data_IF_209639302835
#
_entry.id   IF_209639302835
#
_cell.length_a   1.000
_cell.length_b   1.000
_cell.length_c   1.000
_cell.angle_alpha   90.00
_cell.angle_beta   90.00
_cell.angle_gamma   90.00
#
_symmetry.space_group_name_H-M   'P 1'
#
loop_
_entity.id
_entity.type
_entity.pdbx_description
1 polymer ?
#
# COMPACT_ATOMS: atom_id res chain seq x y z
N UNK A 1 20.62 9.50 -0.11
CA UNK A 1 21.68 9.34 0.22
C UNK A 1 22.90 10.18 -0.40
N UNK A 2 23.96 10.32 0.87
CA UNK A 2 24.74 11.33 0.42
C UNK A 2 24.61 13.21 0.71
N UNK A 3 22.88 13.46 1.07
CA UNK A 3 22.44 14.57 1.68
C UNK A 3 23.04 14.85 2.69
N UNK A 4 23.69 16.57 2.57
CA UNK A 4 24.71 17.15 3.89
C UNK A 4 23.13 17.21 4.89
N UNK A 5 23.82 17.13 5.96
CA UNK A 5 22.97 17.23 7.07
C UNK A 5 21.64 16.62 7.29
N UNK A 6 21.34 16.06 6.37
CA UNK A 6 20.41 14.53 6.69
C UNK A 6 20.82 13.35 6.91
N UNK A 7 20.78 12.57 7.99
CA UNK A 7 20.64 11.47 8.35
C UNK A 7 19.29 10.65 8.27
N UNK A 8 19.73 9.26 8.05
CA UNK A 8 18.24 8.83 7.82
C UNK A 8 18.49 7.21 8.92
N UNK A 9 17.29 6.85 9.22
CA UNK A 9 17.50 5.66 10.48
C UNK A 9 16.44 4.90 9.52
N UNK A 10 16.44 3.77 9.09
CA UNK A 10 15.60 2.50 8.81
C UNK A 10 15.11 1.67 9.81
N UNK A 11 14.62 1.44 10.32
CA UNK A 11 13.79 0.43 11.14
C UNK A 11 13.37 -0.56 10.37
N UNK A 12 13.45 -2.37 10.77
CA UNK A 12 12.88 -2.68 9.60
C UNK A 12 12.82 -4.39 10.51
N UNK A 13 11.57 -5.14 10.64
CA UNK A 13 11.63 -6.44 11.38
C UNK A 13 12.40 -7.52 11.21
N UNK A 14 13.18 -8.22 11.96
CA UNK A 14 13.59 -9.08 11.88
C UNK A 14 13.29 -10.13 11.40
N UNK A 15 13.52 -10.81 10.41
CA UNK A 15 13.82 -11.93 9.34
C UNK A 15 11.97 -11.81 8.80
N UNK A 16 11.97 -10.75 8.90
CA UNK A 16 10.12 -10.19 7.94
C UNK A 16 10.25 -9.80 6.76
N UNK A 17 11.53 -9.48 6.38
CA UNK A 17 11.88 -8.93 4.95
C UNK A 17 12.08 -9.61 4.11
N UNK A 18 12.24 -10.15 2.44
CA UNK A 18 13.25 -10.89 1.73
C UNK A 18 14.45 -10.19 1.61
N UNK A 19 15.22 -10.75 1.83
CA UNK A 19 16.82 -10.35 1.53
C UNK A 19 16.99 -9.48 0.36
N UNK A 20 16.34 -9.56 -0.50
CA UNK A 20 16.81 -8.50 -1.06
C UNK A 20 16.43 -7.09 -0.99
N UNK A 21 15.09 -6.76 0.22
CA UNK A 21 14.56 -5.90 0.55
C UNK A 21 15.82 -5.42 1.62
N UNK A 22 16.13 -6.49 2.35
CA UNK A 22 16.96 -6.10 3.36
C UNK A 22 18.47 -5.23 2.66
N UNK A 23 18.59 -5.77 1.78
CA UNK A 23 19.97 -5.58 1.45
C UNK A 23 19.62 -4.31 0.65
N UNK A 24 18.32 -3.93 0.36
CA UNK A 24 18.15 -2.04 -0.19
C UNK A 24 18.77 -0.92 0.28
N UNK A 25 18.68 -1.36 1.96
CA UNK A 25 19.19 -0.72 2.79
C UNK A 25 20.13 -0.88 3.47
N UNK A 26 20.59 -2.00 3.96
CA UNK A 26 22.20 -2.70 4.80
C UNK A 26 22.81 -1.79 4.36
N UNK A 27 23.13 -1.77 2.80
CA UNK A 27 24.24 -2.11 1.76
C UNK A 27 24.50 -0.40 1.44
N UNK A 28 23.81 0.27 2.03
CA UNK A 28 24.06 1.71 1.37
C UNK A 28 24.67 2.84 2.32
N UNK A 29 25.06 2.69 3.71
CA UNK A 29 26.31 3.18 4.34
C UNK A 29 25.87 4.53 4.20
N UNK A 30 27.06 5.70 4.46
CA UNK A 30 27.23 7.06 4.08
C UNK A 30 26.14 7.26 5.62
N UNK A 31 25.02 8.42 4.86
CA UNK A 31 24.35 8.94 5.73
C UNK A 31 22.89 8.34 6.28
N UNK A 32 22.64 6.73 6.04
CA UNK A 32 21.76 6.00 6.33
C UNK A 32 22.52 4.51 7.15
N UNK A 33 21.68 4.18 8.40
CA UNK A 33 21.38 3.00 9.38
C UNK A 33 20.19 2.68 9.37
N UNK A 34 20.67 1.38 9.55
CA UNK A 34 19.56 0.22 9.08
C UNK A 34 19.77 -0.80 10.49
N UNK A 35 18.46 -0.49 11.22
CA UNK A 35 18.56 -0.85 12.79
C UNK A 35 17.40 -1.77 12.49
N UNK A 36 17.79 -3.26 12.83
CA UNK A 36 17.00 -4.22 12.88
C UNK A 36 16.26 -4.20 14.38
N UNK A 37 14.97 -4.66 13.93
CA UNK A 37 14.13 -4.70 15.31
C UNK A 37 13.22 -6.22 15.32
N UNK A 38 13.66 -6.47 16.92
CA UNK A 38 12.92 -7.87 16.90
C UNK A 38 11.63 -7.64 17.54
N UNK A 39 10.82 -7.84 16.35
CA UNK A 39 9.00 -7.01 16.11
C UNK A 39 8.48 -7.74 15.03
N UNK A 40 7.71 -6.63 15.12
CA UNK A 40 6.52 -6.46 13.22
C UNK A 40 6.82 -5.46 12.46
N UNK A 41 6.42 -5.30 11.67
CA UNK A 41 5.93 -3.56 11.06
C UNK A 41 5.44 -2.79 12.00
N UNK A 42 4.56 -3.03 12.71
CA UNK A 42 4.00 -2.20 13.56
C UNK A 42 4.34 -1.97 14.99
N UNK A 43 5.47 -2.79 14.95
CA UNK A 43 6.40 -2.11 16.36
C UNK A 43 7.54 -1.22 16.00
N UNK A 44 8.02 -1.14 14.49
CA UNK A 44 8.85 -0.36 13.82
C UNK A 44 7.71 1.09 13.72
N UNK A 45 6.74 0.72 13.66
CA UNK A 45 5.85 1.85 13.42
C UNK A 45 5.51 2.74 15.13
N UNK A 46 5.37 1.52 15.67
CA UNK A 46 5.36 1.88 16.97
C UNK A 46 6.39 3.19 17.96
N UNK A 47 7.51 2.30 17.19
CA UNK A 47 8.91 2.91 17.92
C UNK A 47 9.10 4.19 17.03
N UNK A 48 8.86 4.76 15.80
CA UNK A 48 8.97 6.04 15.36
C UNK A 48 7.86 6.99 15.50
N UNK A 49 6.81 6.50 16.21
CA UNK A 49 5.46 7.33 16.42
C UNK A 49 6.16 8.06 18.19
N UNK A 50 6.61 7.04 18.49
CA UNK A 50 7.27 6.90 20.06
C UNK A 50 8.24 8.16 20.13
N UNK A 51 9.45 8.24 19.18
CA UNK A 51 10.16 8.89 18.71
C UNK A 51 10.00 10.72 18.22
N UNK A 52 8.84 10.85 17.17
CA UNK A 52 8.19 11.74 17.22
C UNK A 52 7.43 12.36 18.50
N UNK A 53 7.21 11.22 19.64
CA UNK A 53 6.71 12.01 21.20
C UNK A 53 7.46 12.22 22.31
N UNK A 54 8.52 12.20 21.70
CA UNK A 54 9.99 11.86 22.94
C UNK A 54 10.35 13.43 22.44
N UNK A 55 10.01 14.60 23.74
CA UNK A 55 10.71 15.69 24.26
C UNK A 55 11.76 16.36 23.59
N UNK A 56 12.91 15.52 24.62
CA UNK A 56 14.15 15.10 24.72
C UNK A 56 14.82 15.04 23.28
N UNK A 57 13.95 14.38 22.68
CA UNK A 57 15.10 13.92 21.07
C UNK A 57 14.48 14.93 20.38
N UNK A 58 13.23 15.76 20.18
CA UNK A 58 12.59 16.61 19.92
C UNK A 58 13.40 18.80 19.80
N UNK A 59 14.15 18.49 21.14
CA UNK A 59 14.32 19.38 21.34
C UNK A 59 16.16 19.80 20.74
N UNK A 60 16.59 18.49 20.54
CA UNK A 60 17.76 18.29 19.89
C UNK A 60 17.79 17.98 18.39
N UNK A 61 16.51 17.39 18.23
CA UNK A 61 16.78 16.95 16.49
C UNK A 61 15.50 17.78 15.68
N UNK A 62 16.09 17.48 14.28
CA UNK A 62 14.60 18.10 13.43
C UNK A 62 13.64 16.55 12.90
N UNK A 63 13.26 15.83 13.76
CA UNK A 63 12.55 14.65 13.24
C UNK A 63 11.71 14.72 12.11
N UNK A 64 11.75 14.11 11.12
CA UNK A 64 10.76 14.07 10.34
C UNK A 64 10.69 12.13 9.56
N UNK A 65 9.99 11.95 8.83
CA UNK A 65 9.32 10.04 8.29
C UNK A 65 9.39 10.65 6.59
N UNK A 66 9.94 9.55 6.37
CA UNK A 66 10.11 9.00 4.71
C UNK A 66 9.15 8.24 4.59
N UNK A 67 8.37 7.86 5.49
CA UNK A 67 7.06 6.68 5.70
C UNK A 67 5.92 7.41 4.84
N UNK A 68 4.73 6.93 4.92
CA UNK A 68 2.87 7.21 4.58
C UNK A 68 2.62 8.35 6.07
N UNK A 69 2.81 7.65 6.30
CA UNK A 69 2.66 8.64 8.25
C UNK A 69 3.12 9.91 7.87
N UNK A 70 3.72 10.36 7.13
CA UNK A 70 3.91 11.83 6.74
C UNK A 70 3.05 12.69 5.31
N UNK A 71 2.26 13.07 5.97
CA UNK A 71 1.17 13.72 4.73
C UNK A 71 2.39 14.25 3.67
N UNK A 72 3.40 14.78 3.41
CA UNK A 72 4.45 14.83 2.87
C UNK A 72 5.00 13.92 1.46
N UNK A 73 4.61 12.83 2.22
CA UNK A 73 5.28 11.34 1.69
C UNK A 73 3.85 10.38 0.79
N UNK A 74 2.53 11.04 1.35
CA UNK A 74 1.46 9.83 0.73
C UNK A 74 1.14 11.31 -0.14
N UNK A 75 0.67 12.67 0.17
CA UNK A 75 0.08 13.12 -0.40
C UNK A 75 0.36 13.49 -2.33
N UNK A 76 1.91 13.38 -2.48
CA UNK A 76 2.33 13.44 -3.66
C UNK A 76 2.14 12.14 -4.78
N UNK A 77 1.38 10.97 -3.60
CA UNK A 77 1.13 9.73 -4.61
C UNK A 77 -0.15 9.83 -5.38
N UNK A 78 -1.26 10.83 -4.95
CA UNK A 78 -2.00 11.56 -5.53
C UNK A 78 -1.38 11.83 -7.43
N UNK A 79 -0.58 12.35 -7.26
CA UNK A 79 -0.20 12.34 -8.62
C UNK A 79 -0.17 11.43 -9.88
N UNK A 80 -0.23 10.18 -9.09
CA UNK A 80 -0.51 8.79 -9.65
C UNK A 80 -1.95 8.64 -10.47
N UNK A 81 -2.86 8.82 -9.86
CA UNK A 81 -4.00 8.91 -9.99
C UNK A 81 -4.39 10.22 -10.76
N UNK A 82 -4.09 10.97 -11.12
CA UNK A 82 -4.48 12.30 -12.09
C UNK A 82 -3.45 12.03 -13.26
N UNK A 83 -2.00 11.28 -12.78
CA UNK A 83 -1.55 10.74 -14.62
C UNK A 83 -2.65 9.80 -15.20
N UNK A 84 -3.04 8.45 -14.66
CA UNK A 84 -3.37 7.64 -14.84
C UNK A 84 -4.81 8.00 -15.44
N UNK A 85 -5.59 9.06 -14.70
CA UNK A 85 -7.29 9.59 -15.39
C UNK A 85 -6.83 10.42 -16.90
N UNK A 86 -5.39 10.68 -16.46
CA UNK A 86 -5.17 12.07 -18.18
C UNK A 86 -5.07 10.59 -19.10
N UNK A 87 -4.37 9.64 -18.58
CA UNK A 87 -4.10 8.68 -19.74
C UNK A 87 -5.31 7.83 -20.60
N UNK A 88 -6.33 7.63 -19.22
CA UNK A 88 -7.62 6.96 -19.22
C UNK A 88 -8.25 8.26 -20.36
N UNK A 89 -8.18 9.70 -20.29
CA UNK A 89 -8.80 10.40 -21.22
C UNK A 89 -8.90 10.43 -22.41
N UNK A 90 -6.80 10.43 -22.65
CA UNK A 90 -6.63 10.64 -23.86
C UNK A 90 -7.04 9.35 -24.88
N UNK A 91 -7.27 8.39 -24.16
CA UNK A 91 -7.41 6.70 -24.68
C UNK A 91 -9.11 6.82 -24.72
N UNK A 92 -9.70 7.38 -24.36
CA UNK A 92 -11.68 7.52 -24.31
C UNK A 92 -12.06 6.81 -23.70
N UNK A 93 -11.62 6.37 -22.97
CA UNK A 93 -11.68 6.02 -21.63
C UNK A 93 -11.77 5.84 -20.18
N UNK A 94 -12.30 7.04 -19.87
CA UNK A 94 -12.23 7.86 -18.81
C UNK A 94 -13.49 8.15 -17.92
N UNK A 95 -14.58 7.33 -18.50
CA UNK A 95 -15.67 7.31 -18.17
C UNK A 95 -16.19 6.10 -17.01
N UNK A 96 -16.52 6.59 -16.02
CA UNK A 96 -16.62 5.61 -15.13
C UNK A 96 -15.53 4.44 -14.40
N UNK A 97 -14.42 5.60 -14.52
CA UNK A 97 -12.85 4.92 -13.84
C UNK A 97 -13.00 4.37 -12.44
N UNK A 98 -12.71 3.14 -12.22
CA UNK A 98 -12.67 2.24 -11.18
C UNK A 98 -11.01 2.35 -10.97
N UNK A 99 -10.58 2.95 -9.62
CA UNK A 99 -9.38 1.93 -9.42
C UNK A 99 -9.29 1.58 -8.23
N UNK A 100 -8.19 0.32 -8.83
CA UNK A 100 -8.00 -0.93 -7.53
C UNK A 100 -6.26 -0.88 -7.00
N UNK A 101 -6.19 -0.39 -5.75
CA UNK A 101 -5.28 -0.28 -4.95
C UNK A 101 -5.12 -1.42 -3.82
N UNK A 102 -3.53 -2.39 -4.29
CA UNK A 102 -3.19 -3.16 -2.79
C UNK A 102 -2.78 -2.20 -1.78
N UNK A 103 -3.83 -2.38 -0.56
CA UNK A 103 -3.80 -1.84 0.34
C UNK A 103 -3.06 -2.47 1.71
N UNK A 104 -2.02 -1.77 2.04
CA UNK A 104 -1.61 -2.70 3.21
C UNK A 104 -1.69 -1.13 4.40
N UNK A 105 -1.20 -0.19 4.41
CA UNK A 105 -0.98 0.87 5.48
C UNK A 105 -1.56 1.82 5.09
N UNK A 106 -2.12 1.64 3.51
CA UNK A 106 -3.41 2.99 2.82
C UNK A 106 -2.71 4.37 2.82
N UNK A 107 -1.96 4.40 2.62
CA UNK A 107 -1.05 5.50 2.49
C UNK A 107 -1.67 5.78 0.94
N UNK A 108 -1.39 4.78 -0.04
CA UNK A 108 -1.68 4.75 -1.55
C UNK A 108 -3.40 5.44 -1.85
N UNK A 109 -3.98 4.39 -1.28
CA UNK A 109 -5.41 4.68 -1.89
C UNK A 109 -5.75 5.82 -0.77
N UNK A 110 -5.60 6.34 0.30
CA UNK A 110 -5.90 7.49 1.03
C UNK A 110 -5.19 8.93 0.00
N UNK A 111 -4.04 8.92 -0.74
CA UNK A 111 -3.71 9.66 -2.09
C UNK A 111 -4.57 9.50 -2.91
N UNK A 112 -5.27 8.33 -2.97
CA UNK A 112 -6.63 8.43 -4.53
C UNK A 112 -7.77 9.67 -3.58
N UNK A 113 -7.82 8.97 -3.03
CA UNK A 113 -9.32 9.39 -2.11
C UNK A 113 -8.98 11.10 -1.84
N UNK A 114 -7.76 12.04 -1.61
CA UNK A 114 -7.67 13.09 -1.44
C UNK A 114 -7.75 13.79 -2.97
N UNK A 115 -7.15 12.72 -3.91
CA UNK A 115 -7.46 13.33 -5.59
C UNK A 115 -9.16 13.35 -5.78
N UNK A 116 -9.59 12.14 -5.35
CA UNK A 116 -11.31 12.58 -5.53
C UNK A 116 -11.63 13.72 -4.92
N UNK A 117 -11.48 13.85 -3.77
CA UNK A 117 -12.29 15.48 -3.00
C UNK A 117 -11.24 16.44 -3.39
N UNK A 118 -10.17 16.66 -4.31
CA UNK A 118 -9.70 17.33 -4.96
C UNK A 118 -10.47 17.62 -6.48
N UNK A 119 -11.72 16.48 -6.72
CA UNK A 119 -12.03 16.90 -8.17
C UNK A 119 -11.68 15.62 -8.86
N UNK A 120 -10.90 14.91 -9.19
CA UNK A 120 -10.62 13.85 -9.86
C UNK A 120 -11.92 12.89 -10.17
N UNK A 121 -11.97 12.93 -11.12
CA UNK A 121 -13.54 12.22 -11.63
C UNK A 121 -13.50 10.52 -11.60
N UNK A 122 -12.68 10.36 -10.22
CA UNK A 122 -12.83 8.38 -10.43
C UNK A 122 -14.23 8.08 -9.90
N UNK A 123 -15.04 7.32 -10.16
CA UNK A 123 -16.27 7.03 -10.11
C UNK A 123 -16.01 6.09 -8.58
N UNK A 124 -15.09 5.27 -8.52
CA UNK A 124 -14.96 4.24 -7.04
C UNK A 124 -13.79 3.75 -7.04
N UNK A 125 -12.90 3.50 -5.67
CA UNK A 125 -12.25 2.64 -5.45
C UNK A 125 -12.49 1.64 -5.21
N UNK A 126 -11.03 0.56 -5.43
CA UNK A 126 -11.64 -1.12 -5.14
C UNK A 126 -10.18 -0.91 -3.92
N UNK A 127 -9.71 -1.46 -2.68
CA UNK A 127 -9.12 -1.56 -1.64
C UNK A 127 -8.52 -3.23 -1.41
N UNK A 128 -7.80 -3.72 -2.66
CA UNK A 128 -7.25 -4.84 -2.15
C UNK A 128 -6.18 -5.03 -1.76
N UNK A 129 -6.64 -6.15 -0.77
CA UNK A 129 -6.17 -6.58 0.85
C UNK A 129 -5.08 -8.42 0.46
N UNK A 130 -4.43 -8.62 1.11
CA UNK A 130 -3.96 -10.19 1.79
C UNK A 130 -5.11 -10.64 2.61
N UNK A 131 -4.51 -11.40 3.51
CA UNK A 131 -5.33 -12.10 4.18
C UNK A 131 -4.77 -11.07 5.66
N UNK A 132 -3.98 -9.98 5.63
CA UNK A 132 -4.16 -8.31 6.74
C UNK A 132 -5.26 -7.77 6.41
N UNK A 133 -6.71 -8.16 6.53
CA UNK A 133 -7.93 -7.43 5.80
C UNK A 133 -8.91 -7.16 6.55
N UNK A 134 -8.11 -6.40 7.88
CA UNK A 134 -8.58 -5.43 8.59
C UNK A 134 -9.88 -4.43 8.46
N UNK A 135 -8.90 -3.86 7.10
CA UNK A 135 -9.98 -2.92 6.04
C UNK A 135 -11.43 -3.74 5.59
N UNK A 136 -11.54 -4.78 4.92
CA UNK A 136 -12.22 -5.72 4.13
C UNK A 136 -13.59 -5.89 5.55
N UNK A 137 -13.21 -6.08 6.32
CA UNK A 137 -14.12 -6.59 7.65
C UNK A 137 -14.63 -5.64 8.38
N UNK A 138 -13.72 -4.32 8.20
CA UNK A 138 -14.55 -3.10 8.43
C UNK A 138 -15.36 -2.74 7.61
N UNK A 139 -15.53 -2.70 6.33
CA UNK A 139 -16.87 -2.68 5.47
C UNK A 139 -17.73 -3.34 5.56
N UNK A 140 -17.37 -4.65 5.61
CA UNK A 140 -18.66 -4.96 5.88
C UNK A 140 -19.54 -4.83 7.55
N UNK A 141 -18.53 -4.61 8.19
CA UNK A 141 -19.16 -4.65 9.80
C UNK A 141 -19.78 -3.41 10.32
N UNK A 142 -18.53 -2.45 10.05
CA UNK A 142 -18.13 -0.81 10.79
C UNK A 142 -17.50 -0.78 11.95
N UNK A 143 -17.13 -2.49 12.06
CA UNK A 143 -15.88 -2.27 12.97
C UNK A 143 -14.32 -2.27 12.69
N UNK A 144 -14.17 -1.66 13.17
CA UNK A 144 -12.61 -1.26 13.33
C UNK A 144 -11.92 -2.01 14.27
N UNK A 145 -11.48 -3.04 13.77
CA UNK A 145 -10.69 -4.23 14.66
C UNK A 145 -9.37 -4.68 14.25
N UNK A 146 -8.44 -3.73 14.73
CA UNK A 146 -6.79 -4.39 14.71
C UNK A 146 -6.39 -5.15 15.30
N UNK A 147 -5.57 -6.21 14.75
CA UNK A 147 -4.86 -7.23 14.65
C UNK A 147 -3.04 -7.76 14.69
N UNK A 148 -2.60 -8.31 14.98
CA UNK A 148 -1.40 -8.65 14.96
C UNK A 148 -1.32 -9.37 13.15
N UNK A 149 -0.43 -8.50 12.38
CA UNK A 149 -0.26 -9.07 11.28
C UNK A 149 -0.03 -10.42 10.94
N UNK A 150 -0.06 -11.12 10.02
CA UNK A 150 0.10 -12.45 9.51
C UNK A 150 0.84 -12.39 8.44
N UNK A 151 2.19 -13.15 8.49
CA UNK A 151 3.00 -13.14 7.08
C UNK A 151 2.76 -13.73 5.88
N UNK A 152 2.57 -13.49 4.63
CA UNK A 152 2.21 -13.37 3.49
C UNK A 152 3.41 -13.52 2.34
N UNK A 153 3.36 -13.68 1.17
CA UNK A 153 4.05 -13.15 -0.08
C UNK A 153 3.96 -11.99 -0.32
N UNK A 154 2.77 -11.56 -0.36
CA UNK A 154 2.43 -9.75 -0.12
C UNK A 154 3.11 -9.02 0.63
N UNK A 155 4.24 -8.96 1.27
CA UNK A 155 5.12 -9.15 2.75
C UNK A 155 4.56 -7.24 2.86
N UNK A 156 4.73 -6.00 2.29
CA UNK A 156 4.56 -5.04 1.92
C UNK A 156 2.93 -4.90 2.36
N UNK A 157 1.89 -5.41 2.01
CA UNK A 157 0.81 -5.48 2.52
C UNK A 157 0.47 -5.96 4.01
N UNK A 158 1.23 -6.67 4.52
CA UNK A 158 1.22 -7.18 5.96
C UNK A 158 1.18 -6.50 7.33
N UNK A 159 0.06 -5.89 7.22
CA UNK A 159 -0.35 -4.77 8.42
C UNK A 159 -1.09 -5.08 8.98
N UNK A 160 -1.51 -4.99 10.10
CA UNK A 160 -2.44 -5.19 10.99
C UNK A 160 -3.22 -4.17 11.81
N UNK A 161 -2.34 -2.79 11.74
CA UNK A 161 -3.27 -1.63 11.99
C UNK A 161 -2.85 -0.56 10.78
N UNK A 162 -3.46 -0.59 10.24
CA UNK A 162 -3.12 0.77 9.13
C UNK A 162 -3.03 1.87 9.56
N UNK A 163 -2.13 2.57 9.68
CA UNK A 163 -1.91 4.20 10.47
C UNK A 163 -2.73 5.26 9.33
N UNK A 164 -2.74 4.95 7.94
CA UNK A 164 -3.52 5.89 7.21
C UNK A 164 -4.92 5.38 7.35
N UNK A 165 -5.60 4.49 8.25
CA UNK A 165 -7.02 4.69 8.26
C UNK A 165 -8.04 5.49 8.97
N UNK A 166 -6.78 6.28 10.08
CA UNK A 166 -7.28 7.57 10.85
C UNK A 166 -7.85 8.56 9.45
N UNK A 167 -7.13 8.89 8.38
CA UNK A 167 -6.83 10.05 7.31
C UNK A 167 -8.25 9.68 6.44
N UNK A 168 -8.51 8.28 6.15
CA UNK A 168 -9.44 7.75 5.50
C UNK A 168 -10.95 8.45 6.31
N UNK A 169 -11.02 7.90 8.01
CA UNK A 169 -11.83 8.32 8.40
C UNK A 169 -12.44 9.90 8.46
N UNK A 170 -11.06 10.52 8.57
CA UNK A 170 -11.37 12.07 8.55
C UNK A 170 -12.05 12.80 7.39
N UNK A 171 -11.48 12.16 6.02
CA UNK A 171 -12.15 12.48 5.24
C UNK A 171 -13.41 12.08 4.52
N UNK A 172 -13.98 11.65 5.47
CA UNK A 172 -15.69 10.89 5.44
C UNK A 172 -16.34 11.46 7.07
N UNK A 173 -15.82 12.08 7.72
CA UNK A 173 -16.28 12.51 8.74
C UNK A 173 -16.76 11.11 9.83
N UNK A 174 -16.47 10.37 9.52
CA UNK A 174 -16.38 8.89 10.27
C UNK A 174 -17.42 7.89 9.97
N UNK A 175 -18.22 8.95 8.67
CA UNK A 175 -19.29 7.82 8.17
C UNK A 175 -18.65 6.48 7.34
N UNK A 176 -19.42 5.21 7.86
CA UNK A 176 -19.07 3.93 7.34
C UNK A 176 -20.21 4.10 5.81
N UNK A 177 -21.00 4.63 6.11
CA UNK A 177 -22.11 4.83 4.81
C UNK A 177 -21.37 4.83 3.78
N UNK A 178 -20.67 6.23 3.92
CA UNK A 178 -20.25 7.09 2.95
C UNK A 178 -18.51 6.63 2.37
N UNK A 179 -18.16 6.21 3.10
CA UNK A 179 -16.89 5.13 2.62
C UNK A 179 -17.07 3.99 2.38
N UNK A 180 -18.34 3.18 2.29
CA UNK A 180 -18.43 1.85 1.70
C UNK A 180 -19.11 1.91 0.56
N UNK A 181 -19.45 3.34 0.44
CA UNK A 181 -20.22 3.63 -1.10
C UNK A 181 -19.12 4.13 -1.88
N UNK A 182 -18.19 4.41 -1.93
CA UNK A 182 -17.20 4.58 -2.43
C UNK A 182 -15.83 3.94 -2.51
N UNK A 183 -15.83 2.94 -1.56
CA UNK A 183 -14.39 2.03 -1.84
C UNK A 183 -15.42 0.35 -1.38
N UNK A 184 -14.72 -0.04 -2.62
CA UNK A 184 -15.44 -1.51 -2.02
C UNK A 184 -13.71 -2.44 -1.47
N UNK A 185 -13.76 -3.43 -1.01
CA UNK A 185 -12.62 -4.19 0.04
C UNK A 185 -12.72 -5.43 -0.97
N UNK A 186 -11.49 -6.63 -1.09
CA UNK A 186 -11.50 -8.13 -1.15
C UNK A 186 -10.16 -8.60 -0.16
N UNK A 187 -10.24 -9.50 -0.19
CA UNK A 187 -8.94 -10.24 0.20
C UNK A 187 -8.81 -11.66 -0.19
N UNK A 188 -7.83 -12.25 -0.33
CA UNK A 188 -6.83 -12.89 -0.98
C UNK A 188 -5.78 -13.94 -0.31
N UNK A 189 -5.67 -15.04 -0.27
CA UNK A 189 -5.36 -16.15 0.44
C UNK A 189 -3.52 -16.11 -0.66
N UNK A 190 -2.74 -16.39 -0.03
CA UNK A 190 -1.47 -16.85 -0.55
C UNK A 190 -1.34 -17.60 -2.20
N UNK A 191 -2.06 -18.67 -1.44
CA UNK A 191 -2.61 -19.62 -2.79
C UNK A 191 -3.49 -18.79 -4.17
N UNK A 192 -4.34 -17.95 -4.36
CA UNK A 192 -5.08 -17.03 -5.03
C UNK A 192 -3.85 -16.12 -5.32
N UNK A 193 -3.26 -15.97 -4.61
CA UNK A 193 -2.14 -14.64 -5.31
C UNK A 193 -1.38 -15.52 -6.53
N UNK A 194 -1.09 -16.33 -6.19
CA UNK A 194 0.38 -17.50 -6.69
C UNK A 194 -0.51 -18.15 -8.22
N UNK A 195 -1.90 -18.32 -8.07
CA UNK A 195 -3.24 -18.58 -9.23
C UNK A 195 -3.41 -17.33 -10.02
N UNK A 196 -3.22 -16.30 -9.62
CA UNK A 196 -3.72 -14.79 -10.46
C UNK A 196 -1.96 -14.50 -10.65
N UNK A 197 -0.56 -14.83 -10.67
CA UNK A 197 0.38 -14.34 -11.06
C UNK A 197 0.48 -15.55 -12.45
N UNK A 198 0.49 -16.92 -12.02
CA UNK A 198 0.30 -17.60 -12.92
C UNK A 198 -0.47 -17.42 -14.48
N UNK A 199 -1.47 -17.33 -14.14
CA UNK A 199 -2.80 -16.71 -14.95
C UNK A 199 -2.31 -15.48 -15.93
N UNK A 200 -2.09 -14.69 -15.01
CA UNK A 200 -1.66 -13.40 -16.38
C UNK A 200 -0.74 -13.54 -16.92
N UNK A 201 0.34 -14.49 -16.46
CA UNK A 201 1.65 -14.90 -17.10
C UNK A 201 1.09 -15.66 -18.45
N UNK A 202 0.59 -16.89 -18.09
CA UNK A 202 -0.32 -17.76 -19.53
C UNK A 202 -1.18 -16.77 -20.48
N UNK A 203 -2.13 -16.02 -19.74
CA UNK A 203 -2.67 -15.67 -20.85
C UNK A 203 -2.43 -14.17 -21.04
N UNK A 204 -1.60 -13.37 -21.02
CA UNK A 204 -1.15 -12.11 -20.99
C UNK A 204 0.40 -12.15 -21.22
N UNK A 205 1.50 -13.08 -20.53
CA UNK A 205 3.27 -12.84 -20.69
C UNK A 205 3.47 -11.83 -19.69
N UNK A 206 2.47 -11.35 -19.05
CA UNK A 206 2.76 -10.20 -17.82
C UNK A 206 3.11 -10.82 -16.59
N UNK A 207 4.16 -10.85 -15.93
CA UNK A 207 4.32 -11.27 -15.12
C UNK A 207 4.20 -10.10 -13.58
N UNK A 208 3.53 -10.21 -13.06
CA UNK A 208 2.70 -9.91 -11.73
C UNK A 208 3.52 -10.20 -10.75
N UNK A 209 4.32 -8.76 -9.67
CA UNK A 209 4.47 -9.13 -8.27
C UNK A 209 2.77 -9.51 -7.49
N UNK A 210 3.50 -9.60 -6.26
CA UNK A 210 2.09 -10.32 -5.63
C UNK A 210 1.07 -9.66 -5.23
N UNK A 211 1.91 -8.01 -4.69
CA UNK A 211 0.57 -7.33 -4.61
C UNK A 211 -0.09 -6.60 -5.73
N UNK A 212 0.59 -6.79 -6.85
CA UNK A 212 0.08 -6.59 -8.40
C UNK A 212 -1.19 -7.26 -8.18
N UNK A 213 -0.78 -8.48 -8.03
CA UNK A 213 -1.68 -9.60 -8.34
C UNK A 213 -3.24 -9.97 -7.43
N UNK A 214 -2.83 -9.40 -6.03
CA UNK A 214 -4.23 -8.86 -5.68
C UNK A 214 -4.79 -7.95 -6.15
N UNK A 215 -4.40 -6.52 -6.21
CA UNK A 215 -5.23 -5.61 -7.27
C UNK A 215 -5.32 -6.17 -8.29
N UNK A 216 -4.70 -6.81 -9.51
CA UNK A 216 -5.08 -6.86 -10.80
C UNK A 216 -6.86 -8.16 -10.47
N UNK A 217 -6.60 -9.18 -9.57
CA UNK A 217 -7.69 -10.08 -9.17
C UNK A 217 -8.76 -9.66 -8.96
N UNK A 218 -8.28 -8.18 -7.82
CA UNK A 218 -9.79 -7.45 -7.13
C UNK A 218 -10.25 -6.99 -8.35
N UNK A 219 -9.97 -5.48 -9.14
CA UNK A 219 -10.50 -5.18 -10.54
C UNK A 219 -11.26 -6.56 -11.28
N UNK A 220 -10.58 -7.57 -12.28
CA UNK A 220 -11.04 -8.65 -12.86
C UNK A 220 -12.93 -8.95 -12.19
N UNK A 221 -12.44 -9.23 -10.62
CA UNK A 221 -13.54 -9.60 -10.15
C UNK A 221 -14.57 -8.82 -9.34
N UNK A 222 -14.02 -7.51 -9.45
CA UNK A 222 -14.90 -6.58 -8.96
C UNK A 222 -15.42 -5.47 -10.11
N UNK A 223 -14.79 -5.24 -11.40
CA UNK A 223 -15.71 -4.17 -12.46
C UNK A 223 -16.64 -4.47 -13.03
N UNK A 224 -17.52 -3.95 -12.73
CA UNK A 224 -18.78 -4.01 -13.50
C UNK A 224 -19.38 -3.28 -15.04
N UNK A 225 -20.56 -3.60 -15.66
CA UNK A 225 -20.78 -3.60 -17.21
C UNK A 225 -20.36 -2.16 -17.38
N UNK A 226 -19.63 -1.40 -18.20
CA UNK A 226 -19.96 -0.02 -18.58
C UNK A 226 -18.13 0.33 -17.36
N UNK A 227 -17.64 -0.16 -17.08
CA UNK A 227 -16.79 0.37 -16.27
C UNK A 227 -15.50 0.49 -16.61
N UNK A 228 -14.64 1.04 -16.48
CA UNK A 228 -12.84 1.33 -16.93
C UNK A 228 -12.05 1.00 -15.75
N UNK A 229 -11.44 -0.41 -16.02
CA UNK A 229 -10.76 -0.39 -14.86
C UNK A 229 -9.38 -0.18 -15.07
N UNK A 230 -8.78 0.63 -13.43
CA UNK A 230 -6.92 0.74 -13.61
C UNK A 230 -6.46 0.06 -11.87
N UNK A 231 -5.51 -0.95 -12.07
CA UNK A 231 -4.96 -1.18 -10.54
C UNK A 231 -3.40 -0.89 -10.98
N UNK A 232 -3.16 -0.59 -9.62
CA UNK A 232 -1.95 -0.09 -8.91
C UNK A 232 -0.73 -1.25 -9.24
N UNK A 233 0.49 -1.38 -9.99
CA UNK A 233 1.90 -2.37 -9.77
C UNK A 233 2.52 -1.26 -8.98
N UNK A 234 2.99 -2.13 -7.65
CA UNK A 234 3.30 -1.23 -6.59
C UNK A 234 4.63 -1.94 -6.28
N UNK A 235 5.32 -2.31 -6.69
CA UNK A 235 6.07 -3.92 -6.85
C UNK A 235 6.60 -3.72 -8.05
N UNK A 236 8.35 -4.50 -8.48
CA UNK A 236 8.35 -5.23 -9.23
C UNK A 236 9.22 -6.50 -8.96
N UNK A 237 8.23 -7.47 -9.64
CA UNK A 237 8.57 -9.03 -9.80
C UNK A 237 9.99 -9.49 -9.12
N UNK A 238 10.98 -8.85 -10.04
CA UNK A 238 12.39 -9.35 -9.26
C UNK A 238 12.82 -9.19 -7.56
N UNK A 239 11.98 -8.67 -6.90
CA UNK A 239 11.94 -8.67 -5.63
C UNK A 239 11.64 -9.51 -5.11
N UNK A 240 10.41 -10.94 -5.94
CA UNK A 240 10.00 -12.02 -5.34
C UNK A 240 10.44 -13.05 -6.09
N UNK A 241 11.95 -13.40 -6.13
CA UNK A 241 12.40 -14.35 -7.37
C UNK A 241 11.63 -16.07 -6.84
N UNK A 242 11.48 -16.27 -5.51
CA UNK A 242 11.04 -17.64 -5.68
C UNK A 242 9.11 -17.73 -6.06
N UNK A 243 8.84 -16.15 -6.34
CA UNK A 243 7.50 -16.34 -7.03
C UNK A 243 7.59 -16.57 -8.66
N UNK A 244 8.68 -15.96 -9.08
CA UNK A 244 9.08 -15.50 -10.07
C UNK A 244 9.66 -17.05 -10.97
N UNK A 245 10.74 -18.06 -10.07
CA UNK A 245 11.07 -19.24 -10.21
C UNK A 245 10.15 -20.23 -10.80
N UNK A 246 9.22 -20.37 -10.15
CA UNK A 246 7.78 -21.31 -10.23
C UNK A 246 7.03 -21.45 -11.67
N UNK A 247 7.04 -20.41 -12.36
CA UNK A 247 6.59 -19.82 -13.72
C UNK A 247 7.01 -19.72 -14.93
N UNK A 248 8.35 -19.86 -14.57
CA UNK A 248 9.42 -19.96 -16.13
C UNK A 248 9.94 -21.72 -16.08
#
# INVERSE_FOLDING_TARGET
LGVEGIHVYVLYPKGKVSEIQEKQFTTLGQNITALEVDGTFDDCQALVKSAFMDKELNEHLSLTSANSINVARFLPQAFYYFYAYAQLKRAGKADNAVICVPSGNFGNITAGLFGKKMGLPVKRFIAANNRNDIFYQYLQTGKYNSRPSIATIANAMDVGDPSNFARVLDLYSGSHADISAEISGTTYTDEQIRETVKETWKEHHYLLDPHGACGYRALVEGLKEGETGVFLETAHPAKFLELSLIHI
#
